data_IF_152947913262
#
_entry.id   IF_152947913262
#
_cell.length_a   1.000
_cell.length_b   1.000
_cell.length_c   1.000
_cell.angle_alpha   90.00
_cell.angle_beta   90.00
_cell.angle_gamma   90.00
#
_symmetry.space_group_name_H-M   'P 1'
#
loop_
_entity.id
_entity.type
_entity.pdbx_description
1 polymer ?
#
# COMPACT_ATOMS: atom_id res chain seq x y z
N UNK A 1 3.63 -6.77 19.74
CA UNK A 1 3.22 -7.06 18.57
C UNK A 1 1.87 -7.21 18.58
N UNK A 2 0.73 -6.20 18.32
CA UNK A 2 -0.39 -6.80 18.03
C UNK A 2 -1.11 -7.26 16.95
N UNK A 3 -1.48 -8.73 17.52
CA UNK A 3 -2.08 -9.58 16.51
C UNK A 3 -2.23 -9.57 15.31
N UNK A 4 -2.25 -9.97 13.55
CA UNK A 4 -3.12 -9.52 12.93
C UNK A 4 -4.34 -10.41 12.39
N UNK A 5 -4.81 -10.46 13.76
CA UNK A 5 -6.80 -10.63 13.62
C UNK A 5 -7.40 -9.80 13.57
N UNK A 6 -8.46 -10.55 12.86
CA UNK A 6 -9.59 -9.78 12.66
C UNK A 6 -10.46 -8.94 13.19
N UNK A 7 -10.80 -7.94 13.49
CA UNK A 7 -11.44 -7.21 14.21
C UNK A 7 -12.90 -7.16 14.28
N UNK A 8 -13.55 -7.27 13.26
CA UNK A 8 -15.28 -7.48 12.76
C UNK A 8 -15.21 -7.87 11.59
N UNK A 9 -16.05 -8.52 10.69
CA UNK A 9 -16.50 -8.51 9.70
C UNK A 9 -18.23 -7.73 9.59
N UNK A 10 -18.26 -6.96 7.91
CA UNK A 10 -19.43 -6.95 8.15
C UNK A 10 -20.10 -7.08 6.60
N UNK A 11 -21.47 -7.46 6.54
CA UNK A 11 -21.69 -7.56 4.58
C UNK A 11 -22.99 -6.60 4.50
N UNK A 12 -22.70 -5.58 3.51
CA UNK A 12 -23.54 -5.47 2.58
C UNK A 12 -24.19 -5.43 1.35
N UNK A 13 -25.00 -4.97 1.35
CA UNK A 13 -26.10 -5.11 0.39
C UNK A 13 -26.51 -4.07 0.35
N UNK A 14 -26.41 -3.42 -1.68
CA UNK A 14 -27.00 -2.26 -2.45
C UNK A 14 -28.58 -2.41 -2.57
N UNK A 15 -29.20 -1.80 -1.94
CA UNK A 15 -30.55 -1.54 -2.70
C UNK A 15 -31.42 -0.62 -3.24
N UNK A 16 -32.14 -0.71 -4.05
CA UNK A 16 -32.23 0.62 -5.38
C UNK A 16 -32.51 1.88 -4.03
N UNK A 17 -32.34 1.71 -2.66
CA UNK A 17 -33.07 3.21 -2.05
C UNK A 17 -31.86 3.30 -1.61
N UNK A 18 -30.49 2.87 -2.01
CA UNK A 18 -28.97 2.98 -1.01
C UNK A 18 -28.32 2.05 -0.70
N UNK A 19 -27.18 1.70 -0.08
CA UNK A 19 -26.76 0.45 0.64
C UNK A 19 -27.08 0.63 2.04
N UNK A 20 -27.11 -1.05 2.53
CA UNK A 20 -27.69 -1.28 3.84
C UNK A 20 -27.10 -2.01 4.54
N UNK A 21 -26.55 -1.65 5.82
CA UNK A 21 -25.53 -2.79 6.80
C UNK A 21 -26.64 -3.73 7.00
N UNK A 22 -26.59 -5.18 6.02
CA UNK A 22 -27.47 -6.25 6.14
C UNK A 22 -27.06 -7.09 7.94
N UNK A 23 -25.68 -6.97 7.90
CA UNK A 23 -24.86 -7.63 9.12
C UNK A 23 -23.61 -7.08 9.75
N UNK A 24 -23.50 -7.63 10.67
CA UNK A 24 -22.01 -7.06 11.53
C UNK A 24 -21.92 -8.26 12.49
N UNK A 25 -20.27 -8.55 13.02
CA UNK A 25 -20.01 -9.24 13.76
C UNK A 25 -18.34 -9.40 14.12
N UNK A 26 -18.03 -8.58 15.37
CA UNK A 26 -18.55 -8.83 16.93
C UNK A 26 -19.24 -7.28 16.22
N UNK A 27 -20.37 -6.68 17.38
CA UNK A 27 -20.55 -5.21 17.45
C UNK A 27 -19.66 -4.52 17.43
N UNK A 28 -20.12 -3.02 16.58
CA UNK A 28 -18.64 -2.06 16.39
C UNK A 28 -19.55 -1.41 17.08
N UNK A 29 -19.00 0.14 17.27
CA UNK A 29 -19.24 1.46 17.61
C UNK A 29 -20.35 1.88 16.48
N UNK A 30 -21.17 2.70 16.26
CA UNK A 30 -22.01 3.77 15.69
C UNK A 30 -20.70 4.61 14.80
N UNK A 31 -19.87 5.04 15.14
CA UNK A 31 -18.83 6.10 14.76
C UNK A 31 -18.29 4.81 13.69
N UNK A 32 -17.72 3.58 13.81
CA UNK A 32 -17.60 2.73 12.81
C UNK A 32 -18.20 2.03 11.68
N UNK A 33 -19.78 2.23 12.16
CA UNK A 33 -20.79 1.78 11.37
C UNK A 33 -20.73 3.03 10.25
N UNK A 34 -20.27 4.38 10.57
CA UNK A 34 -20.57 4.88 9.21
C UNK A 34 -19.53 5.56 8.69
N UNK A 35 -18.16 5.05 9.06
CA UNK A 35 -16.95 5.03 8.51
C UNK A 35 -16.98 4.07 7.36
N UNK A 36 -17.88 2.70 7.59
CA UNK A 36 -17.78 1.01 6.93
C UNK A 36 -18.95 1.72 5.80
N UNK A 37 -19.98 2.15 5.91
CA UNK A 37 -20.78 2.73 5.05
C UNK A 37 -20.50 4.01 4.19
N UNK A 38 -19.53 4.84 4.73
CA UNK A 38 -19.13 5.63 3.75
C UNK A 38 -17.91 5.14 2.71
N UNK A 39 -17.11 4.19 3.77
CA UNK A 39 -16.00 3.49 2.27
C UNK A 39 -16.63 2.25 1.18
N UNK A 40 -17.60 1.59 1.66
CA UNK A 40 -17.93 0.38 1.08
C UNK A 40 -18.49 0.75 -0.69
N UNK A 41 -19.01 1.63 -1.23
CA UNK A 41 -19.26 1.62 -2.60
C UNK A 41 -18.98 2.72 -2.58
N UNK A 42 -17.29 3.72 -2.83
CA UNK A 42 -16.54 4.84 -3.08
C UNK A 42 -17.09 4.98 -4.94
N UNK A 43 -17.36 6.01 -4.59
CA UNK A 43 -17.89 6.36 -6.51
C UNK A 43 -16.25 6.38 -6.89
N UNK A 44 -17.21 5.23 -8.28
CA UNK A 44 -16.00 5.07 -9.16
C UNK A 44 -15.18 3.84 -9.05
N UNK A 45 -15.52 3.47 -7.97
CA UNK A 45 -14.97 1.55 -7.28
C UNK A 45 -16.68 0.91 -7.52
N UNK A 46 -17.50 0.75 -8.56
CA UNK A 46 -18.92 -0.15 -8.40
C UNK A 46 -18.35 -0.77 -9.23
N UNK A 47 -17.71 -2.47 -9.40
CA UNK A 47 -17.59 -3.27 -10.32
C UNK A 47 -17.77 -4.81 -9.30
N UNK A 48 -18.21 -5.60 -9.80
CA UNK A 48 -18.69 -6.90 -9.57
C UNK A 48 -17.05 -7.69 -9.65
N UNK A 49 -16.89 -8.35 -8.31
CA UNK A 49 -15.61 -9.45 -8.24
C UNK A 49 -14.47 -8.10 -7.47
N UNK A 50 -15.02 -6.94 -7.69
CA UNK A 50 -13.95 -5.88 -7.20
C UNK A 50 -13.00 -6.02 -5.43
N UNK A 51 -12.00 -6.15 -5.39
CA UNK A 51 -11.45 -6.51 -4.11
C UNK A 51 -10.75 -4.74 -4.06
N UNK A 52 -10.48 -4.15 -2.77
CA UNK A 52 -9.27 -3.28 -2.91
C UNK A 52 -9.81 -2.58 -0.73
N UNK A 53 -8.92 -1.63 -0.63
CA UNK A 53 -8.59 -1.53 0.72
C UNK A 53 -8.43 -0.01 1.12
N UNK A 54 -8.84 0.06 2.19
CA UNK A 54 -8.59 2.03 2.95
C UNK A 54 -8.05 2.00 4.13
N UNK A 55 -7.57 3.03 4.41
CA UNK A 55 -7.44 3.35 5.61
C UNK A 55 -8.21 3.88 6.48
N UNK A 56 -9.05 4.04 7.73
CA UNK A 56 -9.68 4.70 8.10
C UNK A 56 -9.50 4.87 9.84
N UNK A 57 -8.82 6.22 10.18
CA UNK A 57 -8.37 6.22 11.26
C UNK A 57 -6.75 4.99 11.68
N UNK A 58 -7.61 4.07 12.70
CA UNK A 58 -5.98 3.02 12.90
C UNK A 58 -6.90 2.04 12.20
N UNK A 59 -8.07 1.82 11.81
CA UNK A 59 -8.35 0.52 11.11
C UNK A 59 -8.23 0.31 9.57
N UNK A 60 -7.79 -0.26 9.08
CA UNK A 60 -7.66 -1.18 7.60
C UNK A 60 -9.25 -2.17 7.54
N UNK A 61 -10.08 -1.11 5.97
CA UNK A 61 -11.37 -1.62 5.61
C UNK A 61 -10.86 -2.62 4.52
N UNK A 62 -10.83 -4.07 4.33
CA UNK A 62 -10.53 -4.51 3.16
C UNK A 62 -12.06 -4.79 3.22
N UNK A 63 -12.09 -4.65 1.49
CA UNK A 63 -13.81 -4.69 0.91
C UNK A 63 -13.51 -5.22 -0.78
N UNK A 64 -14.46 -6.75 -0.09
CA UNK A 64 -14.73 -7.34 -1.36
C UNK A 64 -16.01 -7.42 -2.13
N UNK A 65 -16.30 -6.82 -3.07
CA UNK A 65 -17.83 -5.96 -3.86
C UNK A 65 -17.90 -7.69 -4.82
N UNK A 66 -19.27 -8.20 -4.69
CA UNK A 66 -19.12 -9.07 -5.19
C UNK A 66 -21.04 -9.16 -5.80
N UNK A 67 -21.83 -10.31 -6.79
CA UNK A 67 -22.91 -10.17 -6.99
C UNK A 67 -23.77 -10.90 -6.53
N UNK A 68 -24.73 -11.48 -5.60
CA UNK A 68 -25.54 -11.92 -5.66
C UNK A 68 -27.23 -12.13 -5.92
N UNK A 69 -28.10 -12.80 -5.97
CA UNK A 69 -29.01 -12.78 -6.52
C UNK A 69 -29.99 -11.27 -7.38
N UNK A 70 -28.89 -10.77 -8.84
CA UNK A 70 -28.83 -9.59 -9.03
C UNK A 70 -28.61 -8.09 -8.22
N UNK A 71 -28.69 -8.59 -7.21
CA UNK A 71 -27.58 -7.91 -5.93
C UNK A 71 -26.55 -7.36 -5.51
N UNK A 72 -26.17 -5.64 -5.58
CA UNK A 72 -24.54 -5.59 -5.45
C UNK A 72 -24.62 -6.25 -3.77
N UNK A 73 -23.49 -6.96 -3.37
CA UNK A 73 -22.92 -7.17 -2.40
C UNK A 73 -21.62 -6.60 -2.09
N UNK A 74 -21.30 -7.12 -0.90
CA UNK A 74 -19.80 -6.62 -0.49
C UNK A 74 -19.16 -6.99 1.43
N UNK A 75 -18.19 -7.75 0.75
CA UNK A 75 -18.09 -8.27 2.38
C UNK A 75 -16.68 -7.29 2.87
N UNK A 76 -16.73 -6.82 4.32
CA UNK A 76 -15.92 -6.24 4.90
C UNK A 76 -15.37 -6.70 5.86
N UNK A 77 -13.92 -6.83 6.04
CA UNK A 77 -12.92 -6.79 6.95
C UNK A 77 -12.14 -6.35 7.56
N UNK A 78 -12.71 -5.59 9.11
CA UNK A 78 -11.57 -4.82 9.71
C UNK A 78 -10.58 -5.38 10.23
N UNK A 79 -9.38 -4.27 10.30
CA UNK A 79 -8.36 -5.33 10.86
C UNK A 79 -7.17 -4.07 11.30
N UNK A 80 -6.50 -3.73 12.44
CA UNK A 80 -5.53 -3.13 13.20
C UNK A 80 -4.18 -3.11 11.99
N UNK A 81 -3.82 -4.31 11.39
CA UNK A 81 -2.37 -4.74 10.64
C UNK A 81 -2.76 -4.58 8.72
N UNK A 82 -1.86 -4.16 8.62
CA UNK A 82 -1.48 -3.83 6.85
C UNK A 82 -1.22 -5.24 6.52
N UNK A 83 -2.18 -5.94 5.52
CA UNK A 83 -1.89 -7.29 4.95
C UNK A 83 -2.86 -7.65 3.91
N UNK A 84 -2.79 -7.25 3.03
CA UNK A 84 -3.60 -6.99 1.97
C UNK A 84 -4.21 -8.70 1.28
N UNK A 85 -2.61 -8.82 0.99
CA UNK A 85 -3.07 -10.68 0.73
C UNK A 85 -4.10 -11.46 1.56
N UNK A 86 -3.22 -11.36 3.11
CA UNK A 86 -4.26 -12.22 3.82
C UNK A 86 -5.96 -11.99 3.75
N UNK A 87 -6.00 -10.32 4.20
CA UNK A 87 -7.63 -9.86 4.55
C UNK A 87 -8.09 -9.80 3.26
N UNK A 88 -7.85 -9.62 1.81
CA UNK A 88 -8.37 -10.30 0.46
C UNK A 88 -8.75 -11.99 0.55
N UNK A 89 -7.90 -13.15 0.85
CA UNK A 89 -8.25 -14.57 0.77
C UNK A 89 -9.38 -14.31 2.16
N UNK A 90 -9.22 -13.69 3.16
CA UNK A 90 -10.48 -13.42 3.82
C UNK A 90 -11.68 -13.17 3.67
N UNK A 91 -11.93 -12.22 2.84
CA UNK A 91 -12.84 -11.91 1.82
C UNK A 91 -13.11 -12.99 0.99
N UNK A 92 -12.77 -13.21 0.33
CA UNK A 92 -12.84 -14.33 -0.49
C UNK A 92 -13.38 -15.43 0.08
N UNK A 93 -13.41 -16.11 1.20
CA UNK A 93 -13.90 -17.34 2.15
C UNK A 93 -15.14 -16.95 2.35
N UNK A 94 -15.74 -15.44 3.16
CA UNK A 94 -16.78 -15.15 3.41
C UNK A 94 -17.11 -14.84 2.09
N UNK A 95 -17.32 -14.37 0.83
CA UNK A 95 -17.76 -14.60 0.08
C UNK A 95 -18.46 -15.54 -0.87
N UNK A 96 -17.48 -16.49 -0.61
CA UNK A 96 -17.65 -18.09 -1.03
C UNK A 96 -19.04 -18.62 0.06
N UNK A 97 -19.38 -17.96 0.85
CA UNK A 97 -20.26 -18.57 1.91
C UNK A 97 -21.89 -17.74 1.54
N UNK A 98 -21.54 -16.92 1.23
CA UNK A 98 -22.42 -16.04 0.73
C UNK A 98 -23.16 -16.31 -0.67
N UNK A 99 -22.00 -16.77 -1.39
CA UNK A 99 -22.69 -16.80 -2.96
C UNK A 99 -23.03 -18.15 -2.82
N UNK A 100 -24.13 -18.42 -4.46
CA UNK A 100 -24.41 -20.35 -4.66
C UNK A 100 -25.19 -20.73 -3.50
N UNK A 101 -25.61 -19.88 -2.75
CA UNK A 101 -26.72 -20.06 -1.75
C UNK A 101 -27.87 -19.27 -2.10
N UNK A 102 -29.25 -19.58 -1.49
CA UNK A 102 -30.62 -18.92 -1.73
C UNK A 102 -30.56 -17.97 -0.67
N UNK A 103 -30.30 -18.26 0.71
CA UNK A 103 -30.16 -17.23 2.25
C UNK A 103 -28.30 -17.56 2.09
N UNK A 104 -28.53 -16.38 2.90
CA UNK A 104 -27.10 -16.27 3.58
C UNK A 104 -26.99 -17.29 5.36
N UNK A 105 -26.34 -18.15 5.78
CA UNK A 105 -26.36 -18.93 6.92
C UNK A 105 -25.39 -18.12 7.87
N UNK A 106 -25.75 -16.74 8.72
CA UNK A 106 -25.01 -15.69 9.36
C UNK A 106 -24.39 -16.69 10.41
N UNK A 107 -25.02 -17.86 11.12
CA UNK A 107 -23.97 -19.03 12.11
C UNK A 107 -23.06 -19.24 11.34
N UNK A 108 -23.14 -19.78 9.84
CA UNK A 108 -21.73 -20.16 8.91
C UNK A 108 -20.37 -19.44 9.23
N UNK A 109 -20.95 -18.03 8.71
CA UNK A 109 -20.24 -17.48 9.00
C UNK A 109 -19.38 -16.61 10.00
N UNK A 110 -19.96 -16.21 11.23
CA UNK A 110 -19.95 -16.41 12.75
C UNK A 110 -18.78 -17.73 13.31
N UNK A 111 -18.92 -18.45 12.69
CA UNK A 111 -18.12 -19.85 13.24
C UNK A 111 -17.22 -19.66 12.22
N UNK A 112 -16.87 -18.85 11.07
CA UNK A 112 -15.83 -18.97 10.20
C UNK A 112 -15.29 -17.94 10.13
N UNK A 113 -15.59 -16.75 11.26
CA UNK A 113 -14.60 -15.46 11.83
C UNK A 113 -14.11 -16.69 12.87
N UNK A 114 -14.96 -16.76 13.91
CA UNK A 114 -14.09 -17.34 15.25
C UNK A 114 -13.32 -18.19 14.85
N UNK A 115 -13.46 -19.31 14.19
CA UNK A 115 -12.66 -19.71 13.42
C UNK A 115 -11.16 -18.90 13.01
N UNK A 116 -10.96 -18.38 12.31
CA UNK A 116 -9.89 -17.78 11.90
C UNK A 116 -9.72 -17.13 13.63
N UNK A 117 -10.33 -16.32 14.09
CA UNK A 117 -9.95 -15.43 15.22
C UNK A 117 -9.12 -16.73 16.33
N UNK A 118 -9.74 -18.07 16.67
CA UNK A 118 -9.19 -18.52 17.74
C UNK A 118 -7.99 -19.42 17.09
N UNK A 119 -8.24 -19.88 16.14
CA UNK A 119 -7.18 -20.41 15.07
C UNK A 119 -5.64 -19.90 14.70
N UNK A 120 -5.76 -18.57 14.99
CA UNK A 120 -5.10 -17.56 14.54
C UNK A 120 -4.24 -17.74 13.08
N UNK A 121 -5.09 -18.39 11.84
CA UNK A 121 -4.74 -18.80 11.14
C UNK A 121 -5.78 -19.14 10.13
N UNK A 122 -5.71 -19.33 8.52
CA UNK A 122 -6.61 -19.94 8.01
C UNK A 122 -6.15 -21.20 7.03
N UNK A 123 -7.40 -21.46 6.35
CA UNK A 123 -6.44 -22.77 4.89
C UNK A 123 -6.47 -22.08 3.95
N UNK A 124 -5.45 -22.63 3.39
CA UNK A 124 -5.36 -21.44 1.78
C UNK A 124 -4.30 -22.77 0.98
N UNK A 125 -5.00 -23.17 -0.09
CA UNK A 125 -4.64 -24.14 -0.81
C UNK A 125 -4.51 -25.51 -0.22
N UNK A 126 -5.19 -26.07 0.93
CA UNK A 126 -4.96 -27.23 1.80
C UNK A 126 -4.54 -27.02 2.66
N UNK A 127 -3.60 -26.52 3.07
CA UNK A 127 -2.78 -26.18 3.94
C UNK A 127 -2.78 -25.29 5.35
N UNK A 128 -2.66 -25.24 6.42
CA UNK A 128 -2.72 -24.18 7.38
C UNK A 128 -1.91 -23.40 7.87
N UNK A 129 -2.52 -22.15 6.97
CA UNK A 129 -1.31 -21.09 7.43
C UNK A 129 -1.55 -20.10 8.29
N UNK A 130 -0.78 -20.03 9.39
CA UNK A 130 -1.31 -18.71 10.14
C UNK A 130 -0.86 -17.42 9.97
N UNK A 131 -2.06 -16.24 10.65
CA UNK A 131 -2.05 -14.88 10.26
C UNK A 131 -0.92 -14.59 10.04
N UNK A 132 0.16 -14.36 10.58
CA UNK A 132 1.29 -13.76 10.46
C UNK A 132 2.36 -14.29 9.88
N UNK A 133 2.45 -15.73 9.25
CA UNK A 133 3.03 -16.37 8.25
C UNK A 133 2.55 -16.30 6.83
N UNK A 134 1.30 -15.48 6.58
CA UNK A 134 0.93 -15.74 5.00
C UNK A 134 1.09 -14.61 4.88
N UNK A 135 1.63 -15.85 3.51
CA UNK A 135 2.24 -15.07 2.19
C UNK A 135 2.33 -13.57 1.34
N UNK A 136 2.84 -12.75 1.76
CA UNK A 136 2.67 -11.21 0.96
C UNK A 136 3.25 -11.02 -0.52
N UNK A 137 2.32 -11.16 -1.36
CA UNK A 137 2.90 -11.04 -2.73
C UNK A 137 3.30 -10.05 -3.26
N UNK A 138 4.24 -9.50 -3.95
CA UNK A 138 4.83 -8.35 -4.51
C UNK A 138 5.29 -8.26 -5.97
N UNK A 139 4.89 -7.14 -6.52
CA UNK A 139 5.40 -7.39 -7.91
C UNK A 139 6.85 -6.27 -8.09
N UNK A 140 7.27 -5.31 -7.17
CA UNK A 140 8.31 -5.15 -7.24
C UNK A 140 9.59 -5.00 -8.35
N UNK A 141 10.08 -6.87 -8.46
CA UNK A 141 10.72 -6.81 -10.15
C UNK A 141 10.18 -6.15 -11.23
N UNK A 142 8.62 -6.57 -11.23
CA UNK A 142 8.02 -6.01 -12.54
C UNK A 142 7.95 -4.58 -12.72
N UNK A 143 7.64 -3.96 -11.28
CA UNK A 143 7.77 -2.60 -11.37
C UNK A 143 8.83 -1.87 -11.63
N UNK A 144 10.71 -2.50 -11.05
CA UNK A 144 11.48 -1.78 -11.68
C UNK A 144 12.04 -2.18 -12.71
N UNK A 145 11.70 -3.08 -13.56
CA UNK A 145 11.73 -3.64 -15.13
C UNK A 145 11.34 -2.38 -15.69
N UNK A 146 10.07 -2.67 -15.47
CA UNK A 146 8.92 -1.42 -16.14
C UNK A 146 9.89 0.26 -16.41
N UNK A 147 9.89 0.41 -14.84
CA UNK A 147 10.45 1.93 -14.78
C UNK A 147 12.16 2.02 -15.44
N UNK A 148 13.26 0.76 -15.46
CA UNK A 148 14.36 0.89 -15.59
C UNK A 148 14.81 1.59 -14.48
N UNK A 149 15.96 2.40 -14.58
CA UNK A 149 16.71 3.10 -13.66
C UNK A 149 15.98 3.99 -13.09
N UNK A 150 14.68 4.71 -13.69
CA UNK A 150 14.12 5.85 -13.10
C UNK A 150 12.86 5.41 -11.47
N UNK A 151 13.11 4.25 -11.26
CA UNK A 151 13.05 3.89 -10.01
C UNK A 151 13.54 4.20 -8.63
N UNK A 152 14.76 4.85 -9.28
CA UNK A 152 15.48 5.19 -8.13
C UNK A 152 14.95 7.05 -7.41
N UNK A 153 14.22 7.03 -8.64
CA UNK A 153 13.69 8.40 -8.54
C UNK A 153 12.20 7.99 -7.07
N UNK A 154 11.66 7.26 -7.66
CA UNK A 154 11.26 6.72 -6.29
C UNK A 154 11.70 6.15 -5.10
N UNK A 155 12.42 5.74 -5.07
CA UNK A 155 13.18 5.03 -3.97
C UNK A 155 13.63 6.05 -3.21
N UNK A 156 14.53 7.18 -3.82
CA UNK A 156 14.62 8.46 -3.08
C UNK A 156 14.22 9.00 -2.54
N UNK A 157 12.24 9.22 -3.02
CA UNK A 157 11.21 10.10 -2.54
C UNK A 157 10.89 9.78 -1.42
N UNK A 158 10.49 8.30 -1.57
CA UNK A 158 10.58 7.15 0.24
C UNK A 158 11.24 7.73 0.86
N UNK A 159 12.39 7.37 0.79
CA UNK A 159 13.87 7.93 1.54
C UNK A 159 13.80 9.39 2.05
N UNK A 160 13.37 10.19 1.19
CA UNK A 160 13.22 11.66 2.13
C UNK A 160 11.75 12.18 2.06
N UNK A 161 11.05 11.26 2.31
CA UNK A 161 9.87 11.20 2.86
C UNK A 161 9.09 12.48 1.99
N UNK A 162 9.37 12.31 0.25
CA UNK A 162 8.73 13.22 -0.30
C UNK A 162 7.36 12.88 -0.44
N UNK A 163 6.03 14.02 -1.06
CA UNK A 163 5.14 13.56 -1.45
C UNK A 163 4.92 12.62 -2.76
N UNK A 164 4.68 11.80 -2.80
CA UNK A 164 4.42 11.17 -4.30
C UNK A 164 2.59 10.48 -4.25
N UNK A 165 2.51 10.94 -5.60
CA UNK A 165 0.96 10.48 -6.35
C UNK A 165 1.34 9.00 -7.30
N UNK A 166 1.31 7.96 -7.14
CA UNK A 166 1.25 7.42 -7.91
C UNK A 166 -0.65 7.07 -8.75
N UNK A 167 -0.64 6.87 -10.06
CA UNK A 167 -1.52 6.67 -10.83
C UNK A 167 -1.67 5.46 -11.64
N UNK A 168 -2.89 4.53 -11.35
CA UNK A 168 -3.31 3.65 -12.21
C UNK A 168 -5.14 3.69 -12.49
N UNK A 169 -5.42 2.96 -13.54
CA UNK A 169 -6.49 3.55 -13.95
C UNK A 169 -7.62 2.41 -13.07
N UNK A 170 -6.93 0.90 -13.23
CA UNK A 170 -7.58 -0.27 -12.08
C UNK A 170 -6.65 -0.15 -10.71
N UNK A 171 -7.84 0.41 -9.87
CA UNK A 171 -7.47 0.14 -8.41
C UNK A 171 -6.82 -1.08 -7.25
N UNK A 172 -7.09 -2.13 -7.74
CA UNK A 172 -6.57 -3.17 -7.75
C UNK A 172 -5.21 -3.68 -8.03
N UNK A 173 -4.72 -3.29 -8.99
CA UNK A 173 -3.63 -3.26 -10.37
C UNK A 173 -2.49 -2.14 -9.22
N UNK A 174 -3.34 -0.98 -8.96
CA UNK A 174 -2.55 0.39 -8.40
C UNK A 174 -2.39 0.10 -6.83
N UNK A 175 -3.42 -0.43 -6.10
CA UNK A 175 -2.97 -1.45 -5.14
C UNK A 175 -1.92 -2.26 -5.04
N UNK A 176 -1.97 -3.02 -5.43
CA UNK A 176 -0.78 -4.15 -5.72
C UNK A 176 0.66 -3.19 -5.78
N UNK A 177 0.42 -2.32 -6.80
CA UNK A 177 1.94 -1.92 -6.65
C UNK A 177 2.44 -1.01 -6.05
N UNK A 178 1.39 -0.64 -5.41
CA UNK A 178 1.41 0.50 -4.11
C UNK A 178 2.44 -0.50 -3.03
N UNK A 179 1.49 -1.79 -2.69
CA UNK A 179 2.15 -2.28 -1.73
C UNK A 179 3.36 -3.16 -1.71
N UNK A 180 3.54 -3.22 -3.13
CA UNK A 180 5.23 -3.53 -3.47
C UNK A 180 6.24 -2.25 -3.66
N UNK A 181 5.64 -1.73 -3.71
CA UNK A 181 6.45 -0.13 -3.67
C UNK A 181 6.79 0.27 -2.56
N UNK A 182 5.87 -0.13 -1.91
CA UNK A 182 6.47 0.13 0.04
C UNK A 182 7.73 -0.74 0.71
N UNK A 183 8.27 -1.81 -0.46
CA UNK A 183 8.85 -2.47 -0.41
C UNK A 183 10.68 -1.94 -1.02
N UNK A 184 10.36 -0.57 -1.33
CA UNK A 184 11.53 -0.17 -1.98
C UNK A 184 12.10 0.47 -0.42
N UNK A 185 11.49 0.84 0.90
CA UNK A 185 11.97 1.19 1.99
C UNK A 185 11.91 0.19 3.08
N UNK A 186 12.45 -1.02 3.46
CA UNK A 186 12.21 -2.46 4.13
C UNK A 186 11.90 -1.57 5.41
N UNK A 187 13.08 -0.31 5.86
CA UNK A 187 12.68 0.26 7.62
C UNK A 187 11.28 1.30 7.67
N UNK A 188 10.66 1.31 7.42
CA UNK A 188 9.39 1.98 7.24
C UNK A 188 8.00 0.79 7.13
N UNK A 189 7.39 0.87 7.89
CA UNK A 189 5.71 0.46 8.34
C UNK A 189 5.16 1.04 6.96
N UNK A 190 4.28 0.20 6.33
CA UNK A 190 3.22 0.66 4.85
C UNK A 190 2.72 1.79 5.88
N UNK A 191 1.75 1.54 6.61
CA UNK A 191 1.12 2.07 7.78
C UNK A 191 1.44 3.78 7.65
N UNK A 192 2.78 3.54 7.99
CA UNK A 192 3.40 5.18 8.24
C UNK A 192 3.70 6.22 6.78
N UNK A 193 3.60 5.30 5.94
CA UNK A 193 3.96 5.61 4.62
C UNK A 193 2.37 6.13 3.71
N UNK A 194 1.83 4.97 3.56
CA UNK A 194 1.26 4.69 2.48
C UNK A 194 -0.48 5.12 3.33
N UNK A 195 -1.22 5.94 1.73
CA UNK A 195 -2.49 6.11 1.77
C UNK A 195 -2.85 5.60 0.29
N UNK A 196 -3.36 4.21 0.33
CA UNK A 196 -3.56 3.33 -0.65
C UNK A 196 -4.74 4.12 -2.00
N UNK A 197 -5.31 4.64 -1.75
CA UNK A 197 -6.32 5.12 -2.77
C UNK A 197 -6.97 6.36 -1.98
N UNK A 198 -6.74 7.85 -2.58
CA UNK A 198 -7.35 9.21 -2.56
C UNK A 198 -8.47 9.41 -4.09
N UNK A 199 -9.00 9.79 -3.67
CA UNK A 199 -10.05 10.36 -4.90
C UNK A 199 -10.08 12.09 -5.06
N UNK A 200 -9.80 12.54 -4.21
CA UNK A 200 -9.48 14.51 -4.32
C UNK A 200 -8.81 14.62 -2.84
N UNK A 201 -8.07 15.79 -3.90
CA UNK A 201 -6.87 16.80 -3.13
C UNK A 201 -7.17 17.10 -1.31
N UNK A 202 -8.81 17.36 -1.21
CA UNK A 202 -9.46 17.09 0.09
C UNK A 202 -8.79 16.21 1.11
N UNK A 203 -8.65 14.84 0.49
CA UNK A 203 -8.72 13.66 1.07
C UNK A 203 -7.25 13.52 1.54
N UNK A 204 -5.73 14.34 1.42
CA UNK A 204 -4.47 14.28 1.13
C UNK A 204 -4.34 14.79 2.92
N UNK A 205 -4.12 13.81 4.06
CA UNK A 205 -3.35 14.06 5.02
C UNK A 205 -2.04 14.35 4.93
N UNK A 206 -2.30 15.69 4.30
CA UNK A 206 -0.60 15.95 4.31
C UNK A 206 0.86 15.96 4.99
N UNK A 207 0.46 15.62 6.53
CA UNK A 207 1.47 15.63 7.29
C UNK A 207 1.60 13.87 8.03
N UNK A 208 1.00 13.16 7.61
CA UNK A 208 1.38 11.70 7.68
C UNK A 208 2.09 10.90 6.28
N UNK A 209 1.39 10.70 5.22
CA UNK A 209 1.41 9.61 4.66
C UNK A 209 1.97 10.63 3.41
N UNK A 210 3.26 9.43 2.81
CA UNK A 210 3.87 10.49 1.43
C UNK A 210 3.91 9.43 0.41
N UNK A 211 2.81 8.41 0.42
CA UNK A 211 2.66 7.67 -1.04
C UNK A 211 1.67 7.25 -1.14
N UNK A 212 0.81 7.91 -1.87
CA UNK A 212 -0.68 8.11 -2.26
C UNK A 212 -0.82 7.57 -3.28
N UNK A 213 -2.26 6.44 -3.90
CA UNK A 213 -2.55 5.91 -4.53
C UNK A 213 -4.27 6.37 -5.27
N UNK A 214 -3.87 7.04 -6.67
CA UNK A 214 -5.22 7.35 -7.19
C UNK A 214 -5.61 6.31 -8.40
N UNK A 215 -6.81 6.16 -8.95
CA UNK A 215 -7.52 5.93 -10.07
C UNK A 215 -8.23 7.65 -10.91
N UNK A 216 -7.41 8.53 -10.02
CA UNK A 216 -8.50 9.59 -10.72
C UNK A 216 -6.86 10.45 -11.20
N UNK A 217 -7.12 10.13 -12.75
CA UNK A 217 -5.86 10.78 -13.52
C UNK A 217 -5.95 12.41 -13.70
N UNK A 218 -7.24 13.04 -13.34
CA UNK A 218 -6.85 14.74 -13.29
C UNK A 218 -6.14 15.09 -12.17
N UNK A 219 -5.84 14.56 -10.80
CA UNK A 219 -5.43 14.99 -10.07
C UNK A 219 -3.31 14.86 -10.20
N UNK A 220 -2.76 13.87 -11.42
CA UNK A 220 -1.52 14.05 -12.29
C UNK A 220 -1.58 15.47 -12.63
N UNK A 221 -2.42 16.25 -13.12
CA UNK A 221 -2.83 17.91 -13.58
C UNK A 221 -1.81 18.84 -12.36
N UNK A 222 -1.88 18.03 -10.77
CA UNK A 222 -1.52 19.16 -9.57
C UNK A 222 -0.26 18.75 -9.51
N UNK A 223 0.61 19.17 -10.26
CA UNK A 223 2.07 19.57 -9.56
C UNK A 223 2.43 19.79 -8.77
N UNK A 224 1.38 21.26 -8.12
CA UNK A 224 2.06 22.04 -7.12
C UNK A 224 1.92 21.17 -5.64
N UNK A 225 0.98 20.56 -5.53
CA UNK A 225 0.80 19.12 -4.42
C UNK A 225 1.59 18.69 -4.52
N UNK A 226 2.22 17.77 -5.12
CA UNK A 226 2.92 16.19 -4.63
C UNK A 226 4.65 16.74 -5.00
N UNK A 227 5.68 16.04 -4.77
CA UNK A 227 7.04 16.24 -5.18
C UNK A 227 7.59 15.48 -6.14
N UNK A 228 6.30 13.92 -6.69
CA UNK A 228 6.84 13.06 -7.73
C UNK A 228 5.27 12.85 -8.14
N UNK A 229 5.48 12.49 -9.28
CA UNK A 229 4.18 11.97 -10.03
C UNK A 229 4.68 10.83 -11.23
N UNK A 230 3.87 9.86 -10.41
CA UNK A 230 4.73 7.97 -10.55
C UNK A 230 2.67 7.73 -12.24
N UNK A 231 2.96 7.47 -13.30
CA UNK A 231 2.47 6.74 -13.95
C UNK A 231 2.52 5.36 -14.00
N UNK A 232 1.85 4.45 -13.81
CA UNK A 232 1.95 2.76 -13.98
C UNK A 232 1.66 2.28 -14.94
N UNK A 233 -0.02 2.96 -15.69
CA UNK A 233 -0.06 2.71 -16.90
C UNK A 233 0.45 2.82 -17.83
N UNK A 234 0.98 4.00 -18.17
CA UNK A 234 2.36 4.49 -19.21
C UNK A 234 3.97 4.81 -17.93
N UNK A 235 4.24 3.72 -17.66
CA UNK A 235 5.50 3.50 -17.01
C UNK A 235 6.47 4.84 -16.83
N UNK A 236 5.68 6.11 -16.25
CA UNK A 236 6.99 6.90 -16.12
C UNK A 236 6.73 7.98 -14.48
N UNK A 237 7.62 8.33 -14.27
CA UNK A 237 8.14 9.15 -13.09
C UNK A 237 8.72 10.65 -13.64
N UNK A 238 7.69 11.41 -13.45
CA UNK A 238 8.29 12.85 -13.26
C UNK A 238 8.26 13.84 -11.99
N UNK A 239 9.30 14.28 -12.02
CA UNK A 239 9.93 15.21 -10.90
C UNK A 239 9.15 16.37 -11.25
N UNK A 240 7.98 16.96 -10.21
CA UNK A 240 7.94 18.35 -9.90
C UNK A 240 8.63 19.57 -10.01
N UNK A 241 8.25 20.88 -10.88
CA UNK A 241 9.34 21.70 -10.83
C UNK A 241 9.47 22.25 -9.24
N UNK A 242 9.28 21.98 -8.35
CA UNK A 242 9.42 22.64 -7.39
C UNK A 242 10.23 21.81 -6.40
N UNK A 243 10.25 20.16 -6.82
CA UNK A 243 11.29 19.25 -6.46
C UNK A 243 12.27 18.91 -7.01
N UNK A 244 12.46 19.29 -8.31
CA UNK A 244 14.13 19.06 -8.86
C UNK A 244 14.98 19.25 -8.69
N UNK A 245 15.41 20.34 -7.60
CA UNK A 245 16.44 20.61 -6.45
C UNK A 245 16.70 19.45 -5.79
N UNK A 246 15.52 18.93 -5.08
CA UNK A 246 15.93 17.83 -4.00
C UNK A 246 16.00 16.07 -4.91
N UNK A 247 16.27 15.94 -6.39
CA UNK A 247 15.96 15.14 -6.81
C UNK A 247 17.48 14.61 -8.10
N UNK A 248 18.27 15.47 -7.73
CA UNK A 248 19.72 15.60 -8.22
C UNK A 248 20.57 14.37 -7.83
N UNK A 249 20.22 13.53 -9.04
CA UNK A 249 21.12 12.28 -9.11
C UNK A 249 22.68 12.31 -8.60
N UNK A 250 23.09 11.49 -7.64
CA UNK A 250 24.58 11.44 -7.75
C UNK A 250 25.38 10.25 -7.80
N UNK A 251 26.35 9.66 -7.69
CA UNK A 251 27.13 8.67 -8.30
C UNK A 251 26.59 7.11 -7.27
N UNK A 252 25.93 7.75 -5.78
CA UNK A 252 25.63 6.90 -4.88
C UNK A 252 24.17 6.27 -5.45
N UNK A 253 23.32 7.49 -6.03
CA UNK A 253 22.30 7.35 -6.80
C UNK A 253 22.18 5.98 -7.79
N UNK A 254 23.14 6.28 -8.49
CA UNK A 254 23.06 5.57 -10.02
C UNK A 254 24.15 3.96 -9.72
N UNK A 255 24.75 4.30 -8.54
CA UNK A 255 25.55 2.86 -8.37
C UNK A 255 24.40 1.90 -7.69
N UNK A 256 23.41 2.71 -6.80
CA UNK A 256 22.24 1.90 -6.11
C UNK A 256 21.02 1.51 -7.51
N UNK A 257 21.10 2.46 -8.27
CA UNK A 257 20.00 1.89 -9.39
C UNK A 257 20.65 0.78 -10.34
N UNK A 258 21.70 0.67 -10.59
CA UNK A 258 22.34 -0.19 -11.63
C UNK A 258 22.28 -1.50 -10.21
N UNK A 259 23.35 -1.16 -9.70
CA UNK A 259 22.92 -2.92 -9.05
C UNK A 259 21.69 -3.76 -8.82
N UNK A 260 20.31 -3.20 -8.71
CA UNK A 260 18.97 -3.85 -8.70
C UNK A 260 18.31 -3.92 -9.64
N UNK A 261 19.04 -3.07 -10.52
CA UNK A 261 18.63 -3.09 -12.14
C UNK A 261 19.09 -3.86 -12.85
N UNK A 262 20.43 -5.15 -12.63
CA UNK A 262 20.93 -5.82 -13.05
C UNK A 262 20.85 -6.85 -12.26
N UNK A 263 20.41 -6.86 -10.78
CA UNK A 263 19.26 -7.92 -10.34
C UNK A 263 18.13 -8.54 -11.05
N UNK A 264 17.58 -7.69 -11.62
CA UNK A 264 16.33 -7.85 -12.33
C UNK A 264 16.42 -8.43 -14.14
N UNK A 265 17.71 -7.81 -14.53
CA UNK A 265 18.11 -7.97 -15.52
C UNK A 265 18.25 -9.62 -15.61
N UNK A 266 18.89 -10.32 -14.48
CA UNK A 266 19.43 -11.42 -14.21
C UNK A 266 18.16 -12.36 -13.66
N UNK A 267 17.46 -11.84 -13.53
CA UNK A 267 16.04 -13.02 -13.34
C UNK A 267 15.97 -12.74 -11.73
N UNK A 268 16.55 -12.52 -11.04
CA UNK A 268 17.04 -12.74 -9.49
C UNK A 268 15.35 -12.54 -8.91
N UNK A 269 14.97 -13.27 -7.86
CA UNK A 269 13.44 -13.87 -7.15
C UNK A 269 13.55 -12.12 -6.37
N UNK A 270 12.53 -11.77 -6.07
CA UNK A 270 11.22 -10.80 -5.49
C UNK A 270 12.00 -10.47 -3.70
N UNK A 271 12.48 -11.61 -3.33
CA UNK A 271 13.12 -11.81 -1.71
C UNK A 271 14.40 -11.36 -2.08
N UNK A 272 15.36 -11.64 -3.43
CA UNK A 272 16.41 -11.32 -3.47
C UNK A 272 17.06 -9.53 -3.79
N UNK A 273 15.77 -9.30 -4.38
CA UNK A 273 15.68 -7.87 -5.20
C UNK A 273 15.14 -7.09 -3.50
N UNK A 274 14.45 -7.83 -3.10
CA UNK A 274 14.21 -6.57 -1.30
C UNK A 274 15.55 -6.94 -0.39
N UNK A 275 16.00 -7.90 -0.42
CA UNK A 275 17.02 -7.96 0.50
C UNK A 275 18.59 -6.76 0.12
N UNK A 276 18.25 -6.78 -1.49
CA UNK A 276 19.40 -5.79 -2.10
C UNK A 276 19.37 -4.60 -1.39
N UNK A 277 17.98 -4.16 -2.07
CA UNK A 277 17.27 -2.82 -1.20
C UNK A 277 17.86 -2.38 -0.01
N UNK A 278 17.23 -3.37 1.06
CA UNK A 278 17.28 -3.33 2.16
C UNK A 278 19.04 -2.85 2.58
N UNK A 279 19.89 -3.84 2.01
CA UNK A 279 21.45 -4.05 2.06
C UNK A 279 21.79 -2.24 1.55
N UNK A 280 21.09 -1.67 0.23
CA UNK A 280 21.78 -0.33 0.18
C UNK A 280 21.34 0.49 0.61
N UNK A 281 20.16 0.43 1.21
CA UNK A 281 19.62 1.14 2.66
C UNK A 281 20.22 1.38 3.62
N UNK A 282 20.45 0.33 4.18
CA UNK A 282 21.14 0.46 5.45
C UNK A 282 22.79 0.88 5.39
N UNK A 283 23.13 0.79 3.73
CA UNK A 283 25.07 1.52 3.63
C UNK A 283 24.44 3.03 3.17
N UNK A 284 23.14 3.41 2.94
CA UNK A 284 23.16 4.81 2.92
C UNK A 284 23.15 5.72 4.45
N UNK A 285 22.35 4.98 4.80
CA UNK A 285 22.15 4.71 6.51
C UNK A 285 23.07 5.00 7.10
N UNK A 286 24.22 4.24 7.27
CA UNK A 286 25.37 3.95 7.95
C UNK A 286 26.67 5.38 7.34
N UNK A 287 26.26 5.58 5.95
CA UNK A 287 26.89 6.91 5.49
C UNK A 287 26.56 8.23 5.83
N UNK A 288 25.16 8.41 6.25
CA UNK A 288 24.60 9.14 6.53
C UNK A 288 25.00 9.53 8.59
N UNK A 289 25.13 8.43 9.40
CA UNK A 289 25.77 8.30 10.51
C UNK A 289 27.07 8.83 10.62
N UNK A 290 28.12 8.60 9.34
CA UNK A 290 29.29 9.13 9.56
C UNK A 290 29.12 10.01 9.37
N UNK A 291 28.43 10.99 7.99
CA UNK A 291 28.49 12.58 8.00
C UNK A 291 28.16 13.14 9.25
N UNK A 292 26.86 12.88 10.13
CA UNK A 292 26.49 13.21 11.31
C UNK A 292 28.02 13.62 11.97
N UNK A 293 28.52 13.12 12.28
CA UNK A 293 29.68 12.49 13.13
C UNK A 293 30.58 13.64 12.77
N UNK A 294 31.10 13.14 11.74
CA UNK A 294 31.80 14.46 10.88
C UNK A 294 31.70 15.83 11.08
N UNK A 295 30.53 16.22 11.35
CA UNK A 295 30.04 17.80 11.54
C UNK A 295 30.95 18.99 12.14
N UNK A 296 32.39 18.73 12.06
CA UNK A 296 33.61 19.78 12.06
C UNK A 296 34.46 19.84 10.53
N UNK A 297 33.64 19.72 9.75
CA UNK A 297 34.24 19.29 8.56
C UNK A 297 33.63 20.01 7.25
N UNK A 298 33.14 21.32 6.98
CA UNK A 298 32.86 22.25 5.63
C UNK A 298 33.37 22.00 4.27
N UNK A 299 34.69 20.87 4.54
CA UNK A 299 35.65 20.58 3.29
C UNK A 299 35.51 19.17 2.76
N UNK A 300 35.01 18.31 3.41
CA UNK A 300 35.76 16.84 2.97
C UNK A 300 34.64 15.88 1.64
N UNK A 301 33.46 16.90 1.50
CA UNK A 301 32.34 15.80 0.41
C UNK A 301 32.51 16.95 -0.35
N UNK A 302 33.16 16.79 -1.98
CA UNK A 302 34.05 17.45 -2.69
C UNK A 302 32.70 17.56 -3.56
N UNK A 303 31.37 17.06 -3.71
CA UNK A 303 30.54 16.58 -4.46
C UNK A 303 28.78 17.41 -3.61
N UNK A 304 28.74 18.87 -4.18
CA UNK A 304 27.71 19.39 -3.28
C UNK A 304 26.53 19.12 -3.23
N UNK A 305 25.87 18.23 -4.43
CA UNK A 305 24.51 17.53 -4.44
C UNK A 305 24.12 16.52 -3.20
N UNK A 306 25.13 15.71 -3.31
CA UNK A 306 25.66 14.54 -1.88
C UNK A 306 25.12 15.28 -0.63
N UNK A 307 26.45 15.95 -0.56
CA UNK A 307 26.31 16.73 0.56
C UNK A 307 24.65 17.27 0.76
N UNK A 308 24.16 17.69 -0.16
CA UNK A 308 22.49 18.31 -0.05
C UNK A 308 21.89 17.59 0.19
N UNK A 309 21.79 16.36 -0.27
CA UNK A 309 21.27 14.87 -0.06
C UNK A 309 21.07 14.06 1.12
N UNK A 310 22.38 14.35 1.72
CA UNK A 310 22.45 14.03 3.21
C UNK A 310 22.23 15.08 4.23
N UNK A 311 22.09 16.42 3.94
CA UNK A 311 21.51 17.03 4.74
C UNK A 311 20.05 17.10 4.50
N UNK A 312 19.59 16.92 3.57
CA UNK A 312 17.96 16.48 3.66
C UNK A 312 17.60 15.17 4.41
N UNK A 313 18.13 14.34 4.17
CA UNK A 313 18.16 13.06 4.84
C UNK A 313 18.33 13.18 6.35
N UNK A 314 19.54 13.66 6.47
CA UNK A 314 19.30 14.04 8.41
C UNK A 314 18.59 14.73 8.56
N UNK A 315 17.28 15.59 7.89
CA UNK A 315 16.50 16.54 8.88
C UNK A 315 15.35 15.41 9.28
N UNK A 316 15.56 14.02 8.88
CA UNK A 316 14.53 13.48 8.90
C UNK A 316 14.06 12.01 9.14
N UNK A 317 15.63 11.73 9.60
CA UNK A 317 16.18 10.51 9.67
C UNK A 317 16.66 10.85 11.46
#
# INVERSE_FOLDING_TARGET
>A
MVGCKPVSFHIFEKTNSGDVISWTYPTVTDETKILIHQTCFSKGLETVDLFYYKREKKYWHYIKQFGKNGRRCAVIVLSECYKPDLYGKICDLFVGKCTGVAEVDFVVLVKTFLKIYVSDGISSGGEFVKLEDFPEQTNLKDIIKNLGIEFILLYNALLLKKQILVYHPNVEELQQSLNSITRLIPTQQPEDILEPYVQNISDLKRNVNNLLGTTNSSLMNQQNSFDLLVNLQTPSVEVTLKSKESFQLTSLHKDIANSITQLVEKDATELEIINEISNKTTEVLNYLKTFQSQKDVEGKIKNKNLQKFLTNLSTIV
#
